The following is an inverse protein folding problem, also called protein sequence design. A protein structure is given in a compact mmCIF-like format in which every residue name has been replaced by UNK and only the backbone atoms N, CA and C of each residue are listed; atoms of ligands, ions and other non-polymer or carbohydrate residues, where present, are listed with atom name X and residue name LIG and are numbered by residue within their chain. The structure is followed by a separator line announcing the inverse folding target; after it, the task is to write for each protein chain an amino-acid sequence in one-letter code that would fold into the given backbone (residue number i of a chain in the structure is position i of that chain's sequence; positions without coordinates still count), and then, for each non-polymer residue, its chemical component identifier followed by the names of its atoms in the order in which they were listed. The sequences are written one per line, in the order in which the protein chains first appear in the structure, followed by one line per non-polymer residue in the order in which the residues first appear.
data_IF_667930065526
#
_entry.id   IF_667930065526
#
_cell.length_a   1.000
_cell.length_b   1.000
_cell.length_c   1.000
_cell.angle_alpha   90.00
_cell.angle_beta   90.00
_cell.angle_gamma   90.00
#
_symmetry.space_group_name_H-M   'P 1'
#
loop_
_entity.id
_entity.type
_entity.pdbx_description
1 polymer ?
#
# COMPACT_ATOMS: atom_id res chain seq x y z
N UNK A 1 55.31 35.38 45.84
CA UNK A 1 55.09 34.16 45.08
C UNK A 1 53.43 33.84 45.21
N UNK A 2 52.59 34.68 44.18
CA UNK A 2 51.02 34.82 44.19
C UNK A 2 50.61 33.62 43.55
N UNK A 3 49.72 32.66 43.99
CA UNK A 3 49.49 31.70 43.41
C UNK A 3 48.05 32.38 42.59
N UNK A 4 47.96 32.31 41.53
CA UNK A 4 46.03 32.60 40.83
C UNK A 4 45.71 30.82 40.81
N UNK A 5 44.68 30.96 41.21
CA UNK A 5 43.98 30.09 41.14
C UNK A 5 42.85 30.45 40.39
N UNK A 6 42.72 29.88 39.14
CA UNK A 6 41.78 30.20 37.78
C UNK A 6 40.57 28.87 38.35
N UNK A 7 39.65 29.30 38.83
CA UNK A 7 38.04 28.83 38.30
C UNK A 7 37.49 28.93 37.43
N UNK A 8 37.42 26.93 36.63
CA UNK A 8 36.94 27.15 35.89
C UNK A 8 35.55 26.58 36.17
N UNK A 9 34.90 27.71 35.34
CA UNK A 9 33.09 27.32 35.93
C UNK A 9 32.92 26.95 34.42
N UNK A 10 32.27 25.75 34.53
CA UNK A 10 32.17 24.75 34.15
C UNK A 10 30.29 25.01 33.90
N UNK A 11 30.02 25.62 32.74
CA UNK A 11 28.32 25.97 32.24
C UNK A 11 27.89 25.57 31.67
N UNK A 12 26.77 24.44 32.37
CA UNK A 12 26.17 22.96 32.52
C UNK A 12 25.16 23.92 31.78
N UNK A 13 24.88 23.55 30.72
CA UNK A 13 23.63 23.65 30.00
C UNK A 13 22.37 23.13 29.91
N UNK A 14 20.93 23.54 30.50
CA UNK A 14 20.12 22.85 30.28
C UNK A 14 20.07 22.03 29.09
N UNK A 15 19.98 20.57 29.84
CA UNK A 15 19.57 19.51 28.44
C UNK A 15 18.11 20.29 28.74
N UNK A 16 17.34 20.76 27.70
CA UNK A 16 15.78 20.75 27.89
C UNK A 16 15.20 19.44 27.79
N UNK A 17 14.33 18.88 28.38
CA UNK A 17 13.55 17.48 28.03
C UNK A 17 13.08 17.98 26.53
N UNK A 18 13.82 16.72 25.63
CA UNK A 18 13.05 16.41 24.45
C UNK A 18 11.55 16.01 25.41
N UNK A 19 10.57 17.18 24.83
CA UNK A 19 9.35 16.77 24.78
C UNK A 19 9.04 15.53 24.10
N UNK A 20 8.20 14.33 24.93
CA UNK A 20 7.99 13.34 24.14
C UNK A 20 6.40 13.64 23.96
N UNK A 21 5.91 12.90 23.06
CA UNK A 21 3.98 12.05 23.61
C UNK A 21 4.32 10.66 23.09
N UNK A 22 3.04 10.05 23.71
CA UNK A 22 3.15 8.61 23.30
C UNK A 22 2.12 8.43 22.40
N UNK A 23 1.73 7.69 21.19
CA UNK A 23 1.34 7.26 20.39
C UNK A 23 0.65 5.51 20.53
N UNK A 24 -0.71 5.29 20.87
CA UNK A 24 -1.26 3.99 20.23
C UNK A 24 -0.89 3.34 19.28
N UNK A 25 -0.09 2.37 18.61
CA UNK A 25 -0.42 1.97 17.14
C UNK A 25 -1.14 0.67 17.39
N UNK A 26 -1.55 0.61 15.23
CA UNK A 26 -2.26 -0.66 15.39
C UNK A 26 -1.91 -1.76 16.04
N UNK A 27 -0.90 -2.16 16.67
CA UNK A 27 -0.51 -3.50 17.59
C UNK A 27 -1.14 -3.46 19.04
N UNK A 28 -1.49 -2.28 19.69
CA UNK A 28 -1.95 -1.53 20.48
C UNK A 28 -0.93 -1.33 21.59
N UNK A 29 0.61 -1.24 20.59
CA UNK A 29 1.57 -0.67 21.35
C UNK A 29 1.30 0.58 22.02
N UNK A 30 2.00 0.76 23.47
CA UNK A 30 2.19 2.15 23.52
C UNK A 30 4.10 2.48 23.44
N UNK A 31 3.97 3.77 22.52
CA UNK A 31 5.13 4.06 21.60
C UNK A 31 5.57 5.74 22.46
N UNK A 32 6.49 5.71 23.02
CA UNK A 32 6.97 7.05 23.04
C UNK A 32 7.99 7.52 21.74
N UNK A 33 7.05 8.61 21.23
CA UNK A 33 7.59 9.12 19.85
C UNK A 33 8.26 11.20 20.27
N UNK A 34 9.06 11.24 19.12
CA UNK A 34 9.20 12.69 19.39
C UNK A 34 8.12 13.34 19.53
N UNK A 35 8.15 14.55 20.01
CA UNK A 35 7.12 15.56 20.03
C UNK A 35 6.86 16.25 18.50
N UNK A 36 8.10 16.46 17.84
CA UNK A 36 8.34 16.57 16.77
C UNK A 36 8.90 15.52 15.66
N UNK A 37 7.98 15.18 14.83
CA UNK A 37 8.47 14.05 13.55
C UNK A 37 8.60 14.35 12.58
N UNK A 38 10.25 14.97 12.14
CA UNK A 38 10.38 15.00 10.89
C UNK A 38 11.21 14.47 9.88
N UNK A 39 11.70 13.44 10.21
CA UNK A 39 12.07 12.01 9.62
C UNK A 39 12.05 11.41 10.05
N UNK A 40 11.15 9.95 8.45
CA UNK A 40 10.65 9.06 8.79
C UNK A 40 11.39 7.88 8.25
N UNK A 41 11.72 7.10 8.73
CA UNK A 41 12.49 5.60 8.17
C UNK A 41 11.34 4.80 7.51
N UNK A 42 10.85 4.78 6.16
CA UNK A 42 10.00 3.65 6.08
C UNK A 42 10.24 2.21 5.81
N UNK A 43 9.78 1.27 7.08
CA UNK A 43 10.31 -0.01 7.13
C UNK A 43 10.00 -0.93 5.67
N UNK A 44 9.16 -0.88 5.10
CA UNK A 44 8.97 -1.58 3.82
C UNK A 44 8.47 -0.47 2.68
N UNK A 45 8.61 -1.16 1.44
CA UNK A 45 7.48 -0.40 0.60
C UNK A 45 6.39 0.40 0.55
N UNK A 46 5.59 -0.58 1.69
CA UNK A 46 4.03 -0.24 1.57
C UNK A 46 4.35 1.22 2.70
N UNK A 47 4.82 1.12 3.87
CA UNK A 47 5.36 2.38 4.65
C UNK A 47 5.46 3.48 3.53
N UNK A 48 6.43 3.37 2.94
CA UNK A 48 7.35 4.65 2.38
C UNK A 48 6.05 5.58 1.04
N UNK A 49 5.00 4.65 0.40
CA UNK A 49 3.85 4.92 -0.02
C UNK A 49 2.78 6.02 1.23
N UNK A 50 2.77 5.31 2.60
CA UNK A 50 1.42 6.35 3.18
C UNK A 50 2.51 7.34 3.76
N UNK A 51 3.32 7.07 4.21
CA UNK A 51 4.85 8.44 4.49
C UNK A 51 4.15 9.40 3.61
N UNK A 52 4.85 9.40 2.24
CA UNK A 52 4.89 9.86 1.15
C UNK A 52 3.28 10.71 1.03
N UNK A 53 2.40 10.11 1.13
CA UNK A 53 0.91 10.53 0.76
C UNK A 53 0.40 11.06 1.94
N UNK A 54 0.65 10.96 3.32
CA UNK A 54 0.59 11.93 4.78
C UNK A 54 1.38 12.88 4.58
N UNK A 55 2.90 12.84 4.97
CA UNK A 55 3.81 13.73 5.13
C UNK A 55 4.93 13.68 3.93
N UNK A 56 5.23 13.99 2.76
CA UNK A 56 6.16 13.80 2.20
C UNK A 56 7.55 14.02 2.38
N UNK A 57 7.22 15.38 3.11
CA UNK A 57 8.92 15.80 3.35
C UNK A 57 9.59 15.40 4.94
N UNK A 58 9.13 13.99 5.04
CA UNK A 58 9.46 13.61 6.28
C UNK A 58 10.10 12.76 5.91
N UNK A 59 9.67 11.69 4.68
CA UNK A 59 10.39 10.66 4.27
C UNK A 59 11.78 10.94 4.09
N UNK A 60 12.40 9.74 4.49
CA UNK A 60 14.10 10.18 4.19
C UNK A 60 14.34 9.33 3.22
N UNK A 61 13.41 8.50 2.46
CA UNK A 61 13.85 8.11 1.24
C UNK A 61 12.77 6.98 0.74
N UNK A 62 13.42 6.48 -0.55
CA UNK A 62 12.37 5.13 -1.43
C UNK A 62 13.12 4.25 -0.44
N UNK A 63 12.27 2.64 -0.55
CA UNK A 63 12.94 1.65 -0.17
C UNK A 63 14.17 0.85 -1.32
N UNK A 64 13.63 1.41 -2.65
CA UNK A 64 14.74 1.66 -3.89
C UNK A 64 14.39 2.55 -4.83
N UNK A 65 15.05 2.95 -5.58
CA UNK A 65 15.05 3.85 -6.32
C UNK A 65 13.83 3.81 -7.77
N UNK A 66 13.17 5.04 -7.42
CA UNK A 66 12.37 5.24 -8.44
C UNK A 66 12.59 4.71 -9.76
N UNK A 67 11.83 3.75 -10.76
CA UNK A 67 12.03 3.59 -12.36
C UNK A 67 11.50 5.16 -13.17
N UNK A 68 12.52 5.06 -14.45
CA UNK A 68 11.94 6.34 -14.77
C UNK A 68 9.73 6.72 -15.09
N UNK A 69 9.56 5.65 -15.15
CA UNK A 69 7.77 5.45 -15.61
C UNK A 69 7.31 5.84 -14.35
N UNK A 70 7.76 5.51 -13.08
CA UNK A 70 7.14 6.12 -11.78
C UNK A 70 7.00 7.46 -11.48
N UNK A 71 8.37 8.18 -12.03
CA UNK A 71 8.50 9.71 -11.94
C UNK A 71 7.43 10.42 -12.00
N UNK A 72 7.04 10.74 -13.25
CA UNK A 72 5.73 11.33 -13.40
C UNK A 72 4.72 11.45 -12.55
N UNK A 73 4.70 10.28 -11.79
CA UNK A 73 3.38 10.44 -10.98
C UNK A 73 3.64 10.59 -9.67
N UNK A 74 4.94 11.06 -9.05
CA UNK A 74 5.30 11.19 -7.73
C UNK A 74 5.82 12.93 -8.05
N UNK A 75 5.57 13.68 -6.64
CA UNK A 75 5.59 15.29 -6.71
C UNK A 75 7.11 15.63 -6.98
N UNK A 76 7.54 16.19 -7.91
CA UNK A 76 8.84 17.13 -8.18
C UNK A 76 10.01 16.61 -6.99
N UNK A 77 9.73 17.68 -5.95
CA UNK A 77 10.77 17.54 -4.56
C UNK A 77 10.94 15.92 -4.44
N UNK A 78 10.17 14.73 -4.65
CA UNK A 78 10.39 13.23 -4.20
C UNK A 78 11.02 12.31 -4.94
N UNK A 79 11.11 13.00 -5.92
CA UNK A 79 11.56 11.69 -7.31
C UNK A 79 12.68 11.42 -7.18
N UNK A 80 13.78 12.30 -6.53
CA UNK A 80 15.09 11.35 -6.01
C UNK A 80 15.92 11.53 -4.70
N UNK A 81 15.06 11.60 -3.85
CA UNK A 81 15.25 10.55 -2.56
C UNK A 81 15.76 9.45 -2.74
N UNK A 82 16.99 9.60 -2.15
CA UNK A 82 17.86 8.39 -1.75
C UNK A 82 17.33 7.51 -1.45
N UNK A 83 17.55 6.24 -1.93
CA UNK A 83 17.62 4.73 -1.55
C UNK A 83 17.99 4.50 -0.18
N UNK A 84 16.85 3.95 0.89
CA UNK A 84 16.92 3.65 1.89
C UNK A 84 17.56 1.95 2.35
N UNK A 85 16.63 1.04 1.15
CA UNK A 85 16.64 -0.22 1.78
C UNK A 85 15.21 -0.24 2.52
N UNK A 86 15.65 -1.19 3.20
CA UNK A 86 13.59 -1.63 4.09
C UNK A 86 14.30 -2.98 5.12
N UNK A 87 13.28 -2.91 6.37
CA UNK A 87 13.27 -3.45 7.12
C UNK A 87 12.35 -4.83 7.01
N UNK A 88 11.19 -4.32 6.32
CA UNK A 88 10.33 -5.73 6.03
C UNK A 88 10.12 -6.23 4.65
N UNK A 89 9.43 -7.17 3.98
CA UNK A 89 8.90 -7.55 2.83
C UNK A 89 9.97 -8.38 2.06
N UNK A 90 9.62 -9.07 1.10
CA UNK A 90 10.50 -10.00 0.48
C UNK A 90 12.09 -9.80 0.22
N UNK A 91 12.61 -10.58 0.37
CA UNK A 91 13.92 -10.21 0.66
C UNK A 91 14.56 -8.80 0.67
N UNK A 92 13.99 -8.72 1.95
CA UNK A 92 15.10 -7.82 3.06
C UNK A 92 15.73 -8.64 4.32
N UNK A 93 17.01 -8.25 4.20
CA UNK A 93 17.55 -8.77 5.65
C UNK A 93 17.30 -7.28 6.33
N UNK A 94 16.84 -7.24 7.66
CA UNK A 94 16.97 -5.92 8.00
C UNK A 94 18.44 -4.83 8.62
N UNK A 95 18.20 -4.07 7.47
CA UNK A 95 19.49 -3.13 7.57
C UNK A 95 19.36 -2.17 8.37
N UNK A 96 19.83 -2.78 9.55
CA UNK A 96 20.27 -1.93 10.62
C UNK A 96 21.32 -0.48 10.92
N UNK A 97 21.98 -1.06 10.03
CA UNK A 97 23.49 -0.34 9.65
C UNK A 97 22.75 1.19 9.01
N UNK A 98 22.06 0.95 8.17
CA UNK A 98 21.42 1.82 7.11
C UNK A 98 20.47 2.89 8.27
N UNK A 99 19.49 2.34 8.97
CA UNK A 99 18.88 3.21 9.50
C UNK A 99 19.60 3.84 11.16
N UNK A 100 20.66 3.49 11.52
CA UNK A 100 21.49 4.03 12.18
C UNK A 100 22.36 5.22 11.78
N UNK A 101 22.83 4.99 10.44
CA UNK A 101 23.53 6.17 10.02
C UNK A 101 22.29 7.28 9.52
N UNK A 102 21.08 6.61 8.95
CA UNK A 102 20.26 7.69 8.95
C UNK A 102 19.75 8.37 10.08
N UNK A 103 19.26 7.81 11.49
CA UNK A 103 19.25 8.59 12.66
C UNK A 103 17.46 8.98 12.90
N UNK A 104 16.84 8.16 12.08
CA UNK A 104 15.63 9.23 11.56
C UNK A 104 14.63 9.27 12.80
N UNK A 105 13.89 9.92 12.81
CA UNK A 105 12.78 10.51 14.75
C UNK A 105 12.21 9.39 14.80
N UNK A 106 11.64 8.56 13.66
CA UNK A 106 10.47 7.38 13.77
C UNK A 106 10.58 6.68 12.70
N UNK A 107 10.34 5.52 12.91
CA UNK A 107 10.35 4.12 12.15
C UNK A 107 8.95 3.32 11.90
N UNK A 108 8.71 3.87 10.64
CA UNK A 108 6.93 3.12 10.42
C UNK A 108 6.79 2.35 9.59
N UNK A 109 6.30 1.19 9.72
CA UNK A 109 5.69 -0.05 8.98
C UNK A 109 4.40 -0.19 8.69
N UNK A 110 3.67 -0.49 7.96
CA UNK A 110 2.44 -0.70 7.45
C UNK A 110 1.96 -2.27 6.33
N UNK A 111 0.96 -2.80 7.38
CA UNK A 111 0.82 -3.71 6.57
C UNK A 111 0.03 -4.85 7.55
N UNK A 112 0.62 -5.98 7.99
CA UNK A 112 0.05 -6.99 8.93
C UNK A 112 1.17 -6.37 10.51
N UNK A 113 -0.46 -6.63 11.33
CA UNK A 113 0.68 -6.41 12.80
C UNK A 113 0.26 -7.87 13.33
N UNK A 114 1.11 -8.78 13.19
CA UNK A 114 1.29 -10.10 13.67
C UNK A 114 2.52 -10.28 14.57
N UNK A 115 2.53 -11.36 15.65
CA UNK A 115 3.78 -11.39 16.16
C UNK A 115 4.60 -11.41 15.49
N UNK A 116 5.27 -11.70 14.42
CA UNK A 116 6.42 -11.83 13.76
C UNK A 116 6.96 -10.31 13.63
N UNK A 117 6.03 -9.32 13.27
CA UNK A 117 5.88 -8.34 12.95
C UNK A 117 6.10 -7.16 14.14
N UNK A 118 5.42 -7.46 15.26
CA UNK A 118 5.70 -7.00 16.47
C UNK A 118 6.82 -7.19 16.92
N UNK A 119 7.26 -8.36 17.39
CA UNK A 119 8.58 -8.97 17.67
C UNK A 119 9.92 -8.26 16.96
N UNK A 120 9.37 -8.39 15.51
CA UNK A 120 10.52 -7.49 14.70
C UNK A 120 10.69 -5.81 14.87
N UNK A 121 9.89 -4.98 15.53
CA UNK A 121 9.45 -3.80 16.09
C UNK A 121 9.86 -3.37 17.20
N UNK A 122 9.69 -4.80 18.36
CA UNK A 122 10.50 -4.63 19.57
C UNK A 122 11.71 -4.89 19.62
N UNK A 123 12.61 -5.90 18.75
CA UNK A 123 13.87 -5.56 18.35
C UNK A 123 14.29 -4.56 17.72
N UNK A 124 14.36 -3.83 16.64
CA UNK A 124 14.43 -2.70 16.20
C UNK A 124 14.11 -1.45 17.06
N UNK A 125 13.43 -1.58 17.97
CA UNK A 125 13.63 -0.29 18.96
C UNK A 125 14.70 -0.64 19.73
N UNK A 126 14.40 -1.54 20.33
CA UNK A 126 15.58 -1.58 21.57
C UNK A 126 16.93 -1.27 20.86
N UNK A 127 16.88 -2.22 19.75
CA UNK A 127 18.53 -2.69 18.96
C UNK A 127 19.40 -0.97 18.57
N UNK A 128 18.22 -0.08 18.53
CA UNK A 128 18.57 1.29 17.69
C UNK A 128 18.14 2.56 18.47
N UNK A 129 16.86 2.65 19.32
CA UNK A 129 16.58 3.28 20.08
C UNK A 129 16.17 4.42 19.36
N UNK A 130 15.53 3.82 18.33
CA UNK A 130 14.41 5.08 17.28
C UNK A 130 13.10 4.27 17.57
N UNK A 131 12.26 5.54 17.69
CA UNK A 131 10.57 4.37 17.72
C UNK A 131 10.64 4.02 16.35
N UNK A 132 9.52 3.03 17.14
CA UNK A 132 9.04 2.04 15.61
C UNK A 132 7.14 1.94 16.15
N UNK A 133 6.94 2.67 14.87
CA UNK A 133 4.79 2.32 14.92
C UNK A 133 4.82 1.50 13.84
N UNK A 134 3.49 0.07 14.06
CA UNK A 134 3.03 -0.68 13.09
C UNK A 134 1.69 0.11 13.09
N UNK A 135 1.55 0.09 11.74
CA UNK A 135 -0.07 0.70 11.03
C UNK A 135 -0.45 -0.55 9.94
N UNK A 136 -1.66 -1.09 10.81
CA UNK A 136 -2.65 -2.04 9.78
C UNK A 136 -2.77 -1.83 9.02
N UNK A 137 -2.48 -2.55 7.53
CA UNK A 137 -2.87 -2.21 6.52
C UNK A 137 -4.00 -3.00 5.96
N UNK A 138 -4.96 -3.16 6.87
CA UNK A 138 -5.93 -3.69 6.31
C UNK A 138 -7.28 -2.94 5.88
N UNK A 139 -8.06 -3.07 4.69
CA UNK A 139 -8.93 -2.36 4.27
C UNK A 139 -9.84 -1.46 5.49
N UNK A 140 -10.42 -2.69 5.96
CA UNK A 140 -11.09 -2.29 7.12
C UNK A 140 -10.61 -1.15 8.26
N UNK A 141 -9.55 -1.37 8.80
CA UNK A 141 -8.86 -0.43 9.57
C UNK A 141 -8.09 0.58 8.91
N UNK A 142 -8.18 0.78 7.53
CA UNK A 142 -7.62 2.41 7.03
C UNK A 142 -8.38 3.53 7.26
N UNK A 143 -9.39 3.84 7.79
CA UNK A 143 -9.58 5.21 8.57
C UNK A 143 -8.99 5.41 9.65
N UNK A 144 -8.81 4.27 10.36
CA UNK A 144 -8.26 4.60 11.60
C UNK A 144 -6.84 4.70 11.39
N UNK A 145 -5.93 3.65 10.79
CA UNK A 145 -4.68 3.92 10.47
C UNK A 145 -4.30 5.14 10.06
N UNK A 146 -5.08 5.65 9.28
CA UNK A 146 -4.54 6.82 9.03
C UNK A 146 -4.86 8.46 9.76
N UNK A 147 -5.54 8.38 11.01
CA UNK A 147 -6.11 9.25 12.04
C UNK A 147 -4.74 8.52 12.97
N UNK A 148 -4.05 7.39 13.05
CA UNK A 148 -3.01 7.10 14.16
C UNK A 148 -1.78 7.95 13.26
N UNK A 149 -1.53 7.90 11.50
CA UNK A 149 -0.43 7.99 11.17
C UNK A 149 0.09 9.50 11.31
N UNK A 150 -1.35 10.39 10.99
CA UNK A 150 -2.06 11.50 11.23
C UNK A 150 -1.14 12.53 12.37
N UNK A 151 -1.98 11.54 13.48
CA UNK A 151 -1.35 12.23 14.84
C UNK A 151 0.10 11.87 14.85
N UNK A 152 0.94 11.00 14.55
CA UNK A 152 1.86 10.55 14.71
C UNK A 152 3.17 11.24 13.71
N UNK A 153 2.44 12.06 12.87
CA UNK A 153 3.18 12.90 11.62
C UNK A 153 2.89 14.18 11.95
N UNK A 154 2.38 14.65 13.22
CA UNK A 154 2.00 16.01 13.49
C UNK A 154 0.97 17.25 12.29
N UNK A 155 0.18 15.62 11.67
CA UNK A 155 -0.51 16.23 10.37
C UNK A 155 -1.96 15.79 10.61
N UNK A 156 -2.86 15.69 11.78
CA UNK A 156 -3.62 15.05 12.10
C UNK A 156 -5.12 15.97 10.65
N UNK A 157 -5.13 16.58 10.94
CA UNK A 157 -5.82 17.32 9.53
C UNK A 157 -6.07 16.38 8.39
N UNK A 158 -4.94 16.39 7.44
CA UNK A 158 -4.31 15.49 6.59
C UNK A 158 -4.49 14.11 6.78
N UNK A 159 -4.75 13.32 8.08
CA UNK A 159 -5.06 12.01 8.48
C UNK A 159 -6.87 11.97 8.43
N UNK A 160 -7.33 12.86 8.89
CA UNK A 160 -9.17 12.86 8.71
C UNK A 160 -9.35 13.19 7.71
N UNK A 161 -8.35 14.07 6.65
CA UNK A 161 -9.11 14.49 5.10
C UNK A 161 -8.80 12.86 4.39
N UNK A 162 -7.97 12.27 4.38
CA UNK A 162 -7.74 11.31 4.05
C UNK A 162 -8.79 9.94 4.89
N UNK A 163 -8.65 9.87 5.41
CA UNK A 163 -9.54 8.79 6.12
C UNK A 163 -11.64 9.25 5.93
N UNK A 164 -11.37 9.89 5.85
CA UNK A 164 -13.46 10.75 5.32
C UNK A 164 -13.18 10.32 3.47
N UNK A 165 -12.24 10.73 2.73
CA UNK A 165 -11.88 9.77 1.28
C UNK A 165 -12.35 8.45 1.17
N UNK A 166 -11.38 7.48 2.06
CA UNK A 166 -11.38 6.57 2.30
C UNK A 166 -13.19 5.94 2.83
N UNK A 167 -13.86 6.22 3.52
CA UNK A 167 -14.93 6.25 3.77
C UNK A 167 -15.90 6.11 3.20
N UNK A 168 -15.82 7.31 2.09
CA UNK A 168 -16.73 7.94 1.31
C UNK A 168 -16.42 7.13 0.05
N UNK A 169 -15.16 6.47 -0.48
CA UNK A 169 -14.90 5.19 -1.29
C UNK A 169 -15.58 4.40 -0.89
N UNK A 170 -15.46 3.42 0.12
CA UNK A 170 -16.18 2.29 0.99
C UNK A 170 -17.86 2.47 0.69
N UNK A 171 -18.69 3.62 1.01
CA UNK A 171 -19.71 4.18 0.95
C UNK A 171 -20.46 3.48 -0.54
N UNK A 172 -19.68 4.38 -1.38
CA UNK A 172 -20.46 4.31 -3.04
C UNK A 172 -19.69 2.30 -3.15
N UNK A 173 -19.26 1.85 -2.51
CA UNK A 173 -19.13 0.72 -3.15
C UNK A 173 -20.38 -0.61 -1.84
N UNK A 174 -20.33 -0.19 -0.91
CA UNK A 174 -21.45 -0.24 0.11
C UNK A 174 -22.49 -0.66 -0.46
N UNK A 175 -22.89 0.67 -1.06
CA UNK A 175 -24.49 1.21 -1.80
C UNK A 175 -24.37 0.58 -2.71
N UNK A 176 -23.79 -0.28 -3.89
CA UNK A 176 -23.99 -0.87 -4.82
C UNK A 176 -24.37 -2.75 -4.04
N UNK A 177 -23.51 -2.42 -2.95
CA UNK A 177 -23.80 -4.56 -2.57
C UNK A 177 -24.94 -4.56 -1.60
N UNK A 178 -25.44 -3.97 -1.04
CA UNK A 178 -26.96 -3.70 -0.58
C UNK A 178 -27.32 -4.59 -1.33
N UNK A 179 -27.64 -4.82 -2.91
CA UNK A 179 -28.60 -5.29 -3.73
C UNK A 179 -27.97 -6.47 -4.46
N UNK A 180 -26.54 -6.62 -3.80
CA UNK A 180 -25.73 -7.81 -4.66
C UNK A 180 -26.03 -9.02 -3.85
N UNK A 181 -26.35 -10.35 -3.50
CA UNK A 181 -26.27 -11.23 -2.83
C UNK A 181 -25.13 -11.91 -2.82
N UNK A 182 -24.35 -12.45 -1.80
CA UNK A 182 -22.87 -12.78 -2.00
C UNK A 182 -22.78 -13.70 -3.10
N UNK A 183 -23.57 -14.64 -3.24
CA UNK A 183 -23.34 -15.89 -4.40
C UNK A 183 -23.70 -15.44 -6.06
N UNK A 184 -23.99 -14.01 -5.73
CA UNK A 184 -24.40 -13.42 -7.16
C UNK A 184 -23.02 -12.76 -7.38
N UNK A 185 -22.05 -12.17 -6.26
CA UNK A 185 -21.26 -11.76 -6.92
C UNK A 185 -20.05 -12.43 -7.87
N UNK A 186 -19.55 -11.41 -8.85
CA UNK A 186 -18.51 -11.88 -9.44
C UNK A 186 -17.19 -12.44 -9.06
N UNK A 187 -16.92 -13.92 -9.60
CA UNK A 187 -15.79 -15.15 -9.04
C UNK A 187 -14.62 -14.02 -9.66
N UNK A 188 -13.29 -13.84 -8.45
CA UNK A 188 -12.15 -12.87 -9.63
C UNK A 188 -11.22 -13.57 -8.96
N UNK A 189 -10.02 -13.81 -9.94
CA UNK A 189 -8.63 -14.35 -9.79
C UNK A 189 -7.75 -13.86 -9.73
N UNK A 190 -6.95 -13.44 -9.01
CA UNK A 190 -5.75 -12.50 -8.97
C UNK A 190 -4.76 -13.33 -9.41
N UNK A 191 -4.31 -13.24 -10.86
CA UNK A 191 -3.10 -13.68 -11.68
C UNK A 191 -2.08 -12.77 -11.38
N UNK A 192 -1.31 -13.26 -10.73
CA UNK A 192 0.44 -12.72 -10.56
C UNK A 192 1.23 -13.19 -10.84
N UNK A 193 2.43 -12.40 -11.52
CA UNK A 193 3.91 -13.19 -12.27
C UNK A 193 3.38 -13.65 -13.60
N UNK A 194 4.80 -13.74 -14.50
CA UNK A 194 4.47 -13.91 -16.22
C UNK A 194 3.78 -15.25 -16.67
N UNK A 195 3.36 -15.80 -15.60
CA UNK A 195 2.52 -17.17 -15.89
C UNK A 195 0.74 -17.58 -15.14
N UNK A 196 0.95 -16.27 -14.35
CA UNK A 196 -0.48 -16.28 -13.80
C UNK A 196 -0.96 -17.03 -12.50
N UNK A 197 -0.37 -17.93 -12.61
CA UNK A 197 0.00 -18.93 -11.01
C UNK A 197 0.41 -18.58 -9.66
N UNK A 198 0.98 -17.63 -9.56
CA UNK A 198 1.01 -17.18 -8.27
C UNK A 198 -0.20 -15.79 -7.61
N UNK A 199 -0.93 -16.38 -6.93
CA UNK A 199 -1.95 -15.67 -6.22
C UNK A 199 -2.23 -15.32 -4.50
N UNK A 200 -3.03 -14.68 -4.41
CA UNK A 200 -3.30 -14.55 -2.96
C UNK A 200 -4.63 -15.49 -2.37
N UNK A 201 -4.29 -16.05 -1.21
CA UNK A 201 -5.94 -16.60 -0.89
C UNK A 201 -6.86 -15.43 -0.24
N UNK A 202 -7.79 -15.64 -0.40
CA UNK A 202 -8.75 -15.42 0.77
C UNK A 202 -8.48 -14.85 2.04
N UNK A 203 -8.58 -13.52 2.43
CA UNK A 203 -8.63 -12.80 3.84
C UNK A 203 -6.68 -12.49 3.51
N UNK A 204 -6.09 -12.68 2.47
CA UNK A 204 -4.59 -12.13 2.47
C UNK A 204 -4.88 -10.20 2.21
N UNK A 205 -3.89 -9.76 2.70
CA UNK A 205 -3.73 -8.29 2.45
C UNK A 205 -3.01 -8.21 0.91
N UNK A 206 -3.13 -9.06 0.13
CA UNK A 206 -3.19 -9.06 -1.68
C UNK A 206 -4.13 -9.16 -2.06
N UNK A 207 -4.84 -9.89 -2.09
CA UNK A 207 -6.30 -9.70 -1.80
C UNK A 207 -7.90 -9.57 -1.68
N UNK A 208 -7.74 -9.38 -0.48
CA UNK A 208 -9.06 -8.44 0.49
C UNK A 208 -9.55 -7.60 -0.28
N UNK A 209 -8.84 -6.70 -1.37
CA UNK A 209 -9.05 -6.10 -2.54
C UNK A 209 -10.47 -6.12 -3.34
N UNK A 210 -10.82 -7.90 -3.63
CA UNK A 210 -11.83 -8.55 -4.37
C UNK A 210 -12.54 -8.32 -3.43
N UNK A 211 -12.74 -8.96 -2.33
CA UNK A 211 -14.04 -8.58 -1.67
C UNK A 211 -14.02 -7.12 -1.21
N UNK A 212 -13.19 -6.58 -0.93
CA UNK A 212 -13.96 -5.37 -0.81
C UNK A 212 -14.45 -4.12 -2.11
N UNK A 213 -14.16 -4.83 -3.23
CA UNK A 213 -14.80 -4.16 -4.74
C UNK A 213 -15.61 -5.27 -4.91
N UNK A 214 -16.32 -6.42 -4.08
CA UNK A 214 -17.40 -6.83 -4.20
C UNK A 214 -17.25 -7.78 -5.09
N UNK A 215 -16.01 -8.56 -5.26
CA UNK A 215 -15.80 -10.14 -5.97
C UNK A 215 -16.01 -10.99 -4.85
N UNK A 216 -15.83 -12.41 -5.54
CA UNK A 216 -15.25 -13.43 -4.41
C UNK A 216 -14.49 -13.94 -4.73
N UNK A 217 -13.02 -13.77 -3.92
CA UNK A 217 -11.62 -14.37 -4.62
C UNK A 217 -12.10 -15.92 -5.14
N UNK A 218 -11.60 -16.38 -6.03
CA UNK A 218 -11.60 -17.71 -6.06
C UNK A 218 -10.96 -18.76 -5.37
N UNK A 219 -9.73 -18.03 -5.01
CA UNK A 219 -8.68 -18.43 -4.35
C UNK A 219 -9.23 -18.49 -2.51
N UNK A 220 -9.49 -19.92 -2.31
CA UNK A 220 -10.37 -19.96 -1.28
C UNK A 220 -10.80 -21.80 -0.76
N UNK A 221 -9.97 -21.85 0.33
CA UNK A 221 -9.80 -23.26 0.66
C UNK A 221 -10.11 -23.30 2.25
N UNK A 222 -11.37 -22.76 1.97
CA UNK A 222 -11.97 -22.44 3.40
C UNK A 222 -10.57 -22.12 4.79
N UNK A 223 -9.72 -20.79 4.26
CA UNK A 223 -8.62 -20.23 5.39
C UNK A 223 -8.14 -21.40 5.62
N UNK A 224 -7.37 -22.24 5.09
CA UNK A 224 -6.84 -23.70 5.52
C UNK A 224 -5.16 -23.16 5.18
N UNK A 225 -5.44 -21.99 4.27
CA UNK A 225 -3.85 -21.51 3.69
C UNK A 225 -3.78 -20.11 3.98
N UNK A 226 -3.46 -19.14 3.82
CA UNK A 226 -2.83 -17.54 4.00
C UNK A 226 -1.86 -17.46 3.62
N UNK A 227 -2.01 -16.00 2.92
CA UNK A 227 -1.04 -15.27 1.75
C UNK A 227 -1.09 -15.47 0.37
N UNK A 228 0.17 -15.36 0.18
CA UNK A 228 0.33 -15.50 -1.50
C UNK A 228 0.93 -17.27 -1.76
N UNK A 229 -0.10 -17.79 -2.64
CA UNK A 229 0.39 -19.40 -2.87
C UNK A 229 0.41 -19.29 -4.37
N UNK A 230 1.10 -20.45 -4.81
CA UNK A 230 1.64 -20.87 -6.36
C UNK A 230 0.67 -21.60 -6.50
N UNK A 231 -0.79 -21.51 -7.52
CA UNK A 231 -1.73 -22.37 -7.91
C UNK A 231 -1.26 -23.44 -8.85
N UNK A 232 -2.27 -23.91 -9.40
CA UNK A 232 -1.91 -25.22 -10.51
C UNK A 232 -2.89 -24.68 -11.87
N UNK A 233 -2.86 -24.85 -12.56
CA UNK A 233 -3.59 -24.00 -13.62
C UNK A 233 -5.11 -25.20 -13.85
N UNK A 234 -5.16 -26.61 -12.90
CA UNK A 234 -6.20 -27.30 -12.78
C UNK A 234 -7.37 -26.66 -12.19
N UNK A 235 -6.00 -26.00 -10.58
CA UNK A 235 -6.55 -25.12 -9.87
C UNK A 235 -7.66 -24.60 -10.23
N UNK A 236 -7.03 -23.61 -11.40
CA UNK A 236 -7.96 -22.56 -11.69
C UNK A 236 -8.72 -22.95 -12.59
N UNK A 237 -8.63 -23.98 -13.26
CA UNK A 237 -9.64 -24.15 -14.53
C UNK A 237 -10.71 -24.50 -13.40
N UNK A 238 -10.87 -25.43 -12.53
CA UNK A 238 -11.89 -26.07 -11.51
C UNK A 238 -12.54 -24.83 -10.44
N UNK A 239 -11.75 -23.67 -10.55
CA UNK A 239 -12.36 -22.23 -10.19
C UNK A 239 -13.26 -21.49 -11.27
N UNK A 240 -12.44 -21.42 -12.05
CA UNK A 240 -13.49 -21.03 -13.23
C UNK A 240 -13.83 -19.67 -13.46
N UNK A 241 -13.05 -18.65 -12.89
CA UNK A 241 -13.01 -17.66 -12.51
C UNK A 241 -14.22 -17.07 -13.99
N UNK A 242 -14.95 -15.49 -13.43
CA UNK A 242 -15.71 -14.47 -14.33
C UNK A 242 -14.46 -13.88 -14.55
N UNK A 243 -13.86 -13.40 -13.92
CA UNK A 243 -12.93 -11.72 -14.01
C UNK A 243 -11.78 -12.58 -13.73
N UNK A 244 -10.32 -11.81 -14.45
CA UNK A 244 -9.36 -12.27 -13.96
C UNK A 244 -8.69 -10.52 -13.88
N UNK A 245 -7.88 -10.18 -12.96
CA UNK A 245 -6.85 -9.52 -12.74
C UNK A 245 -5.78 -9.63 -12.69
N UNK A 246 -4.63 -8.81 -13.13
CA UNK A 246 -3.33 -8.59 -13.24
C UNK A 246 -2.68 -7.19 -13.54
N UNK A 247 -1.14 -8.11 -13.03
CA UNK A 247 -0.36 -6.45 -13.09
C UNK A 247 0.88 -6.69 -13.90
N UNK A 248 0.92 -8.22 -14.52
CA UNK A 248 2.07 -8.28 -15.27
C UNK A 248 1.60 -8.87 -16.69
N UNK A 249 2.41 -7.33 -17.67
CA UNK A 249 2.10 -7.19 -18.80
C UNK A 249 2.37 -8.37 -19.74
N UNK A 250 3.62 -9.57 -19.48
CA UNK A 250 3.67 -10.48 -20.25
C UNK A 250 2.67 -11.92 -20.26
N UNK A 251 1.67 -11.95 -18.53
CA UNK A 251 0.47 -12.66 -18.35
C UNK A 251 -0.43 -11.67 -19.30
N UNK A 252 -0.39 -10.52 -19.21
CA UNK A 252 -1.55 -9.89 -20.38
C UNK A 252 -1.61 -10.73 -21.55
N UNK A 253 -0.42 -10.72 -22.55
CA UNK A 253 0.48 -10.68 -23.66
C UNK A 253 -0.18 -12.01 -23.96
N UNK A 254 0.01 -12.94 -23.46
CA UNK A 254 -0.45 -15.01 -23.60
C UNK A 254 -1.47 -15.04 -23.33
N UNK A 255 -2.10 -14.49 -22.34
CA UNK A 255 -3.37 -15.07 -21.49
C UNK A 255 -4.79 -15.56 -22.52
N UNK A 256 -5.06 -14.89 -23.80
CA UNK A 256 -5.26 -14.92 -24.60
C UNK A 256 -5.51 -16.03 -25.78
N UNK A 257 -3.96 -16.55 -25.66
CA UNK A 257 -3.59 -17.20 -26.61
C UNK A 257 -2.84 -18.59 -25.64
N UNK A 258 -2.87 -18.39 -24.90
CA UNK A 258 -2.82 -19.88 -24.14
C UNK A 258 -4.16 -21.19 -24.39
N UNK A 259 -3.83 -22.26 -24.55
CA UNK A 259 -4.71 -22.94 -24.42
C UNK A 259 -5.35 -23.69 -23.37
N UNK A 260 -4.75 -23.32 -21.82
CA UNK A 260 -5.28 -23.80 -20.95
C UNK A 260 -6.03 -22.39 -20.65
N UNK A 261 -5.49 -21.31 -20.46
CA UNK A 261 -6.11 -20.23 -20.06
C UNK A 261 -7.79 -20.02 -20.35
N UNK A 262 -8.00 -20.33 -21.55
CA UNK A 262 -8.68 -20.06 -22.89
C UNK A 262 -9.85 -20.87 -22.32
N UNK A 263 -9.71 -22.26 -21.00
CA UNK A 263 -10.52 -23.06 -20.35
C UNK A 263 -11.30 -22.13 -19.91
N UNK A 264 -11.19 -20.98 -19.32
CA UNK A 264 -11.22 -20.15 -18.69
C UNK A 264 -12.86 -19.36 -18.62
N UNK A 265 -13.93 -19.01 -18.14
CA UNK A 265 -14.87 -18.06 -18.66
C UNK A 265 -14.21 -16.16 -18.79
N UNK A 266 -13.33 -16.12 -18.12
CA UNK A 266 -12.72 -14.65 -17.73
C UNK A 266 -12.11 -14.80 -19.00
N UNK A 267 -11.57 -15.70 -19.66
CA UNK A 267 -11.25 -15.50 -21.17
C UNK A 267 -11.57 -15.29 -22.31
N UNK A 268 -12.55 -16.61 -21.89
CA UNK A 268 -13.90 -16.94 -23.18
C UNK A 268 -14.21 -15.51 -23.32
N UNK A 269 -14.76 -14.41 -22.48
CA UNK A 269 -15.66 -13.16 -22.24
C UNK A 269 -15.02 -12.19 -22.21
N UNK A 270 -13.70 -12.35 -22.43
CA UNK A 270 -12.50 -11.23 -22.50
C UNK A 270 -12.49 -10.14 -21.61
N UNK A 271 -12.86 -11.04 -20.14
CA UNK A 271 -12.94 -10.24 -18.46
C UNK A 271 -11.33 -10.86 -17.68
N UNK A 272 -10.42 -10.08 -18.92
CA UNK A 272 -9.33 -10.52 -18.41
C UNK A 272 -8.69 -8.93 -17.92
N UNK A 273 -7.78 -8.02 -17.02
CA UNK A 273 -7.84 -6.85 -17.41
C UNK A 273 -6.58 -6.55 -16.54
N UNK A 274 -5.49 -5.55 -16.92
CA UNK A 274 -4.16 -5.22 -16.88
C UNK A 274 -4.92 -3.77 -15.85
N UNK A 275 -3.90 -4.13 -14.65
CA UNK A 275 -4.15 -3.09 -13.85
C UNK A 275 -2.99 -2.01 -13.93
N UNK A 276 -3.06 -0.52 -13.85
CA UNK A 276 -2.07 0.16 -13.50
C UNK A 276 -1.11 -0.25 -12.72
N UNK A 277 0.26 0.27 -12.74
CA UNK A 277 1.13 0.06 -11.99
C UNK A 277 2.30 1.05 -11.69
N UNK A 278 2.04 2.38 -12.32
CA UNK A 278 2.70 3.30 -11.72
C UNK A 278 2.00 4.73 -11.24
N UNK A 279 2.51 5.62 -10.09
CA UNK A 279 3.79 5.08 -10.04
C UNK A 279 4.06 3.84 -8.67
N UNK A 280 2.76 3.43 -8.31
CA UNK A 280 2.76 2.04 -7.43
C UNK A 280 1.18 1.20 -7.81
N UNK A 281 1.32 0.15 -7.46
CA UNK A 281 -0.01 -0.86 -8.64
C UNK A 281 -1.08 -0.85 -7.79
N UNK A 282 -2.14 -0.75 -8.59
CA UNK A 282 -3.32 -0.11 -7.99
C UNK A 282 -4.08 -1.35 -6.84
N UNK A 283 -3.29 -2.65 -7.16
CA UNK A 283 -3.97 -3.64 -6.42
C UNK A 283 -3.26 -4.07 -5.20
N UNK A 284 -2.04 -5.01 -5.51
CA UNK A 284 -1.15 -5.24 -4.18
C UNK A 284 0.38 -4.98 -4.45
N UNK A 285 0.78 -3.99 -5.60
CA UNK A 285 2.35 -3.97 -5.46
C UNK A 285 2.83 -2.41 -5.52
N UNK A 286 3.07 -2.69 -4.44
CA UNK A 286 2.59 -3.02 -2.83
C UNK A 286 1.45 -2.64 -2.12
N UNK A 287 1.12 -3.87 -1.26
CA UNK A 287 -0.50 -3.31 -0.45
C UNK A 287 0.19 -2.16 -0.01
N UNK A 288 -0.73 -1.12 -0.21
CA UNK A 288 -0.19 0.26 0.68
C UNK A 288 -1.74 1.21 0.14
N UNK A 289 -1.99 2.28 0.27
CA UNK A 289 -3.10 3.24 -0.24
C UNK A 289 -3.18 3.28 -1.84
N UNK A 290 -2.07 2.97 -1.84
CA UNK A 290 -2.63 2.92 -3.69
C UNK A 290 -3.57 2.17 -4.19
N UNK A 291 -3.70 0.85 -3.70
CA UNK A 291 -5.28 0.03 -3.19
C UNK A 291 -6.89 0.68 -3.51
N UNK A 292 -6.35 2.25 -2.79
CA UNK A 292 -8.18 2.78 -2.88
C UNK A 292 -8.30 3.41 -4.15
N UNK A 293 -7.38 3.56 -5.28
CA UNK A 293 -7.31 3.29 -6.37
C UNK A 293 -7.90 2.33 -7.71
N UNK A 294 -7.34 1.65 -7.05
CA UNK A 294 -7.26 -0.19 -7.42
C UNK A 294 -9.14 -0.41 -7.10
N UNK A 295 -9.50 -0.12 -5.97
CA UNK A 295 -10.66 -0.55 -5.50
C UNK A 295 -12.17 0.48 -5.99
N UNK A 296 -11.50 1.53 -6.51
CA UNK A 296 -12.35 2.21 -7.20
C UNK A 296 -12.62 1.27 -8.58
N UNK A 297 -11.47 1.04 -9.02
CA UNK A 297 -11.26 0.76 -10.53
C UNK A 297 -11.74 -0.83 -10.75
N UNK A 298 -11.67 -1.73 -9.48
CA UNK A 298 -11.88 -3.06 -9.34
C UNK A 298 -13.94 -2.75 -9.22
N UNK A 299 -14.00 -1.98 -8.39
CA UNK A 299 -15.78 -1.51 -8.49
C UNK A 299 -16.34 -1.79 -9.75
N UNK A 300 -15.79 -0.48 -10.18
CA UNK A 300 -16.45 -0.25 -11.50
C UNK A 300 -16.22 -1.25 -12.42
N UNK A 301 -15.03 -2.31 -12.89
CA UNK A 301 -14.98 -3.39 -13.84
C UNK A 301 -16.39 -4.28 -13.36
N UNK A 302 -16.17 -4.50 -12.15
CA UNK A 302 -16.89 -5.95 -11.74
C UNK A 302 -18.88 -5.34 -11.55
N UNK A 303 -19.03 -4.12 -11.40
CA UNK A 303 -20.52 -3.13 -11.42
C UNK A 303 -20.44 -2.09 -12.31
N UNK A 304 -20.07 -2.33 -13.83
CA UNK A 304 -20.12 -1.30 -14.84
C UNK A 304 -21.70 -0.82 -14.61
N UNK A 305 -22.61 -1.37 -14.54
CA UNK A 305 -23.89 -0.50 -14.65
C UNK A 305 -24.33 0.20 -13.47
N UNK A 306 -24.10 -0.50 -12.11
CA UNK A 306 -24.22 0.02 -10.85
C UNK A 306 -22.84 1.17 -10.62
N UNK A 307 -22.12 1.07 -11.22
CA UNK A 307 -20.78 2.30 -10.93
C UNK A 307 -21.55 3.75 -11.34
N UNK A 308 -21.34 4.53 -10.55
CA UNK A 308 -21.85 5.99 -10.89
C UNK A 308 -20.38 7.22 -10.77
N UNK A 309 -19.77 6.98 -11.44
CA UNK A 309 -18.01 7.29 -11.69
C UNK A 309 -17.82 7.25 -13.08
N UNK A 310 -16.81 8.25 -13.71
CA UNK A 310 -15.81 7.89 -14.57
C UNK A 310 -14.61 8.05 -13.79
N UNK A 311 -13.75 6.63 -14.56
CA UNK A 311 -12.50 6.36 -14.16
C UNK A 311 -11.39 7.20 -14.64
N UNK A 312 -11.31 8.15 -15.43
CA UNK A 312 -10.65 8.96 -15.78
C UNK A 312 -10.48 10.38 -14.75
N UNK A 313 -12.05 10.75 -14.18
CA UNK A 313 -11.69 12.20 -12.91
C UNK A 313 -11.64 11.24 -11.91
N UNK A 314 -12.10 10.13 -11.85
CA UNK A 314 -12.13 9.46 -10.15
C UNK A 314 -9.95 9.20 -9.97
N UNK A 315 -9.37 9.38 -11.50
CA UNK A 315 -7.72 8.72 -11.71
C UNK A 315 -7.24 10.31 -11.13
N UNK A 316 -7.81 11.28 -11.58
CA UNK A 316 -6.95 12.78 -11.35
C UNK A 316 -7.47 13.15 -9.87
N UNK A 317 -8.76 12.83 -9.46
CA UNK A 317 -8.95 13.14 -8.31
C UNK A 317 -7.93 12.50 -7.26
N UNK A 318 -8.10 11.00 -7.67
CA UNK A 318 -6.80 10.28 -6.56
C UNK A 318 -5.10 10.47 -6.44
N UNK A 319 -5.19 10.46 -7.70
CA UNK A 319 -3.57 11.10 -7.93
C UNK A 319 -2.92 12.61 -7.43
N UNK A 320 -4.34 13.84 -7.46
CA UNK A 320 -3.74 15.09 -6.89
C UNK A 320 -4.24 14.73 -5.17
N UNK A 321 -5.39 13.86 -5.08
CA UNK A 321 -5.39 14.23 -3.24
C UNK A 321 -4.34 13.48 -2.28
N UNK A 322 -3.84 12.05 -3.38
CA UNK A 322 -2.96 10.81 -2.69
C UNK A 322 -1.25 11.64 -2.54
N UNK A 323 -1.45 11.81 -4.57
CA UNK A 323 0.05 11.93 -5.13
C UNK A 323 0.40 13.16 -4.85
N UNK A 324 -0.58 14.06 -4.46
CA UNK A 324 -0.20 15.53 -5.06
C UNK A 324 0.57 15.83 -6.19
N UNK A 325 -0.22 15.44 -7.39
CA UNK A 325 0.13 15.53 -8.63
C UNK A 325 -1.06 15.69 -9.55
N UNK A 326 -0.75 17.05 -10.46
CA UNK A 326 -2.18 16.79 -11.75
C UNK A 326 -1.63 16.43 -12.41
N UNK A 327 -1.94 15.48 -12.54
CA UNK A 327 -2.20 14.37 -14.23
C UNK A 327 -2.46 15.28 -15.24
N UNK A 328 -1.41 15.48 -16.08
CA UNK A 328 -1.77 15.77 -17.78
C UNK A 328 -2.65 14.97 -18.69
N UNK A 329 -3.17 14.82 -19.76
CA UNK A 329 -3.90 14.21 -20.63
C UNK A 329 -3.33 13.07 -21.32
N UNK A 330 -1.75 13.13 -21.53
CA UNK A 330 -0.81 12.30 -22.12
C UNK A 330 0.02 11.54 -20.82
N UNK A 331 -0.38 11.61 -19.75
CA UNK A 331 -0.40 10.82 -18.22
C UNK A 331 -1.36 9.88 -18.35
N UNK A 332 -2.28 10.69 -17.89
CA UNK A 332 -3.41 9.92 -17.95
C UNK A 332 -4.52 9.14 -19.33
N UNK A 333 -3.72 9.21 -20.12
CA UNK A 333 -3.74 8.49 -21.21
C UNK A 333 -2.40 6.86 -21.05
N UNK A 334 -1.75 7.33 -20.76
CA UNK A 334 -0.56 6.09 -20.77
C UNK A 334 -0.90 5.29 -19.79
N UNK A 335 -1.50 5.62 -18.30
CA UNK A 335 -1.50 5.06 -17.33
C UNK A 335 -3.16 4.53 -17.63
N UNK A 336 -3.70 4.64 -18.30
CA UNK A 336 -4.84 3.59 -18.18
C UNK A 336 -5.39 3.13 -19.70
N UNK A 337 -3.75 2.86 -20.75
CA UNK A 337 -4.38 2.47 -21.90
C UNK A 337 -4.31 0.89 -21.63
N UNK A 338 -4.33 -0.23 -20.38
CA UNK A 338 -4.65 -1.17 -20.37
C UNK A 338 -6.18 -1.27 -19.41
N UNK A 339 -6.29 -0.50 -18.79
CA UNK A 339 -7.52 -0.33 -17.82
C UNK A 339 -8.30 -0.97 -17.78
N UNK A 340 -8.98 -0.89 -18.64
CA UNK A 340 -10.42 -1.29 -19.60
C UNK A 340 -10.83 -2.59 -20.37
N UNK A 341 -9.45 -3.31 -20.25
CA UNK A 341 -9.11 -4.73 -20.98
C UNK A 341 -9.25 -4.49 -22.45
N UNK A 342 -9.18 -5.70 -23.12
CA UNK A 342 -9.14 -5.84 -24.18
C UNK A 342 -10.96 -6.21 -24.85
N UNK A 343 -11.17 -6.02 -26.07
CA UNK A 343 -12.33 -6.60 -26.36
C UNK A 343 -12.41 -8.30 -26.48
N UNK A 344 -13.46 -8.35 -26.14
CA UNK A 344 -13.67 -10.22 -26.72
C UNK A 344 -12.83 -10.41 -27.76
N UNK A 345 -12.69 -11.67 -28.03
CA UNK A 345 -12.04 -12.31 -29.23
C UNK A 345 -13.25 -12.81 -30.11
#
# INVERSE_FOLDING_TARGET
MRLLLTFLVLMALPILPAHARTIVDSAGRTVEIPEDVNTVFAAGPPASILVYIMKPEALTGWPRALRPEERDYIAAPYRDLPETGRLTGRGGEANLERVLEIQPDLIIDFGSVRDTYIDLANRVQEQTGIPYILIDGRFENTPEALRILGEALGVPERGEELAADVKATFARIDAILENVPEEERPRVYLARGPEGLETGMKGSINTEIIERAGGRNVADDGGATRGLVQASMEQVIVANPDTIVNWDPNFYDKVFDDPLWQGTDAVQTGRVYLSPTAPFGWIDRPPSLNRMMGLIWMAGLLYPEQWQGDLRDDTRAFYKLYYQVDLTDDELERLLEWAEGRPPL
#
